data_IF_726398185809
#
_entry.id   IF_726398185809
#
_cell.length_a   1.000
_cell.length_b   1.000
_cell.length_c   1.000
_cell.angle_alpha   90.00
_cell.angle_beta   90.00
_cell.angle_gamma   90.00
#
_symmetry.space_group_name_H-M   'P 1'
#
loop_
_entity.id
_entity.type
_entity.pdbx_description
1 polymer ?
#
# COMPACT_ATOMS: atom_id res chain seq x y z
N UNK A 1 -3.82 -40.53 35.97
CA UNK A 1 -4.33 -40.14 34.79
C UNK A 1 -3.54 -38.92 34.51
N UNK A 2 -1.79 -38.94 33.81
CA UNK A 2 -1.51 -37.53 33.22
C UNK A 2 -2.05 -37.38 32.00
N UNK A 3 -2.74 -36.08 32.25
CA UNK A 3 -3.53 -35.66 31.40
C UNK A 3 -2.49 -35.24 29.62
N UNK A 4 -2.93 -35.55 28.76
CA UNK A 4 -2.25 -35.77 27.98
C UNK A 4 -2.08 -34.59 27.47
N UNK A 5 -1.26 -33.95 27.38
CA UNK A 5 -0.57 -32.19 26.58
C UNK A 5 -1.00 -31.93 25.28
N UNK A 6 -2.02 -31.61 25.00
CA UNK A 6 -2.60 -31.16 23.78
C UNK A 6 -1.16 -30.90 22.84
N UNK A 7 -0.78 -31.26 22.20
CA UNK A 7 -0.01 -31.52 20.92
C UNK A 7 -0.21 -30.83 19.88
N UNK A 8 0.54 -29.43 19.51
CA UNK A 8 0.30 -28.88 18.20
C UNK A 8 0.77 -28.75 17.43
N UNK A 9 0.25 -28.80 15.56
CA UNK A 9 1.67 -29.04 14.67
C UNK A 9 1.73 -27.08 14.47
N UNK A 10 2.98 -27.00 13.77
CA UNK A 10 3.41 -26.11 13.32
C UNK A 10 2.59 -25.31 12.40
N UNK A 11 2.07 -26.12 11.59
CA UNK A 11 0.78 -25.32 10.56
C UNK A 11 -0.61 -24.81 11.33
N UNK A 12 -0.87 -25.95 12.09
CA UNK A 12 -2.22 -25.45 13.14
C UNK A 12 -1.13 -24.04 14.04
N UNK A 13 -0.41 -23.64 14.56
CA UNK A 13 0.12 -22.52 15.12
C UNK A 13 0.06 -21.57 13.94
N UNK A 14 0.34 -21.77 12.48
CA UNK A 14 0.57 -20.52 11.97
C UNK A 14 -0.91 -20.20 11.37
N UNK A 15 -2.21 -20.57 11.48
CA UNK A 15 -3.56 -20.51 11.37
C UNK A 15 -3.97 -19.65 12.68
N UNK A 16 -3.26 -20.46 13.93
CA UNK A 16 -3.70 -19.53 14.84
C UNK A 16 -3.22 -18.04 15.01
N UNK A 17 -2.15 -18.14 14.83
CA UNK A 17 -1.59 -16.80 14.73
C UNK A 17 -2.25 -16.28 13.52
N UNK A 18 -2.51 -15.97 12.49
CA UNK A 18 -3.42 -15.00 11.55
C UNK A 18 -4.77 -14.90 11.92
N UNK A 19 -5.57 -15.64 12.57
CA UNK A 19 -6.61 -15.92 13.18
C UNK A 19 -6.74 -14.33 14.89
N UNK A 20 -5.44 -14.61 15.75
CA UNK A 20 -4.99 -13.65 16.41
C UNK A 20 -4.81 -12.32 16.25
N UNK A 21 -4.33 -12.19 14.70
CA UNK A 21 -3.95 -10.82 14.04
C UNK A 21 -5.55 -10.69 13.26
N UNK A 22 -6.46 -11.09 13.60
CA UNK A 22 -7.60 -11.01 13.28
C UNK A 22 -7.98 -11.30 11.54
N UNK A 23 -6.70 -11.59 10.46
CA UNK A 23 -6.77 -11.78 9.19
C UNK A 23 -8.14 -12.82 9.03
N UNK A 24 -8.84 -12.86 8.36
CA UNK A 24 -10.02 -12.83 7.23
C UNK A 24 -9.97 -13.60 6.28
N UNK A 25 -9.26 -13.22 5.04
CA UNK A 25 -9.06 -13.51 3.81
C UNK A 25 -7.24 -13.63 3.81
N UNK A 26 -6.52 -14.87 3.01
CA UNK A 26 -5.58 -15.06 1.85
C UNK A 26 -5.62 -15.08 0.75
N UNK A 27 -4.14 -15.02 -0.04
CA UNK A 27 -4.38 -14.52 -1.24
C UNK A 27 -2.97 -15.66 -1.57
N UNK A 28 -3.52 -16.90 -2.35
CA UNK A 28 -2.03 -17.77 -2.54
C UNK A 28 -2.56 -18.89 -3.23
N UNK A 29 -1.58 -19.82 -3.49
CA UNK A 29 -1.32 -20.68 -4.51
C UNK A 29 -0.61 -22.17 -3.72
N UNK A 30 -1.36 -23.39 -3.35
CA UNK A 30 -0.99 -24.48 -2.40
C UNK A 30 1.12 -25.22 -3.62
N UNK A 31 1.25 -25.51 -2.73
CA UNK A 31 2.43 -26.48 -3.64
C UNK A 31 3.40 -27.40 -1.85
N UNK A 32 3.78 -28.65 -2.77
CA UNK A 32 4.22 -29.53 -1.85
C UNK A 32 4.88 -28.78 -0.21
N UNK A 33 5.65 -27.66 -0.32
CA UNK A 33 6.58 -26.87 0.36
C UNK A 33 5.82 -26.60 1.39
N UNK A 34 3.76 -25.73 1.35
CA UNK A 34 3.16 -25.02 2.46
C UNK A 34 1.96 -26.28 2.33
N UNK A 35 1.77 -27.33 2.02
CA UNK A 35 0.54 -28.24 1.73
C UNK A 35 0.34 -28.76 3.38
N UNK A 36 0.91 -28.49 4.28
CA UNK A 36 0.61 -28.53 5.81
C UNK A 36 -0.17 -27.69 6.19
N UNK A 37 0.02 -25.99 6.17
CA UNK A 37 -0.22 -24.72 5.91
C UNK A 37 -1.85 -25.18 5.29
N UNK A 38 -1.61 -25.81 4.54
CA UNK A 38 -3.23 -25.37 3.86
C UNK A 38 -4.14 -26.30 4.15
N UNK A 39 -3.70 -27.58 4.34
CA UNK A 39 -4.53 -29.09 5.48
C UNK A 39 -4.97 -27.96 6.69
N UNK A 40 -4.07 -27.52 7.43
CA UNK A 40 -4.79 -26.57 8.72
C UNK A 40 -5.50 -25.93 8.46
N UNK A 41 -5.65 -24.99 7.49
CA UNK A 41 -6.43 -23.89 7.21
C UNK A 41 -7.65 -24.11 6.52
N UNK A 42 -8.08 -25.07 6.44
CA UNK A 42 -8.85 -26.10 5.81
C UNK A 42 -9.95 -26.15 6.61
N UNK A 43 -9.78 -26.08 8.21
CA UNK A 43 -10.48 -25.83 9.02
C UNK A 43 -10.70 -24.78 9.90
N UNK A 44 -9.84 -24.23 9.17
CA UNK A 44 -9.96 -22.59 10.01
C UNK A 44 -11.25 -21.40 9.51
N UNK A 45 -11.24 -20.60 9.78
CA UNK A 45 -12.66 -19.54 9.42
C UNK A 45 -12.22 -18.53 8.14
N UNK A 46 -11.20 -18.71 8.03
CA UNK A 46 -10.07 -17.69 7.35
C UNK A 46 -10.31 -18.29 5.94
N UNK A 47 -10.70 -17.17 5.13
CA UNK A 47 -10.82 -17.06 3.24
C UNK A 47 -9.80 -17.52 2.62
N UNK A 48 -9.62 -18.55 1.98
CA UNK A 48 -8.81 -18.75 1.62
C UNK A 48 -8.88 -18.13 -0.23
N UNK A 49 -8.64 -17.39 -1.07
CA UNK A 49 -8.61 -16.95 -2.13
C UNK A 49 -7.67 -17.37 -3.09
N UNK A 50 -7.90 -18.52 -4.18
CA UNK A 50 -7.00 -19.34 -4.46
C UNK A 50 -6.47 -18.71 -5.98
N UNK A 51 -5.26 -18.06 -6.54
CA UNK A 51 -4.82 -17.56 -7.57
C UNK A 51 -4.20 -18.65 -8.25
N UNK A 52 -3.95 -17.31 -9.57
CA UNK A 52 -3.43 -18.91 -10.96
C UNK A 52 -1.87 -18.97 -10.94
N UNK A 53 -1.69 -18.05 -10.56
CA UNK A 53 -0.46 -17.30 -10.16
C UNK A 53 0.42 -16.62 -8.76
N UNK A 54 1.26 -16.71 -8.08
CA UNK A 54 1.68 -16.56 -7.39
C UNK A 54 2.02 -14.68 -6.97
N UNK A 55 2.29 -14.24 -8.05
CA UNK A 55 2.52 -12.80 -8.33
C UNK A 55 1.36 -12.42 -7.73
N UNK A 56 -0.30 -12.87 -8.62
CA UNK A 56 -1.20 -12.65 -8.17
C UNK A 56 -1.84 -12.37 -6.94
N UNK A 57 -1.17 -13.52 -5.90
CA UNK A 57 -1.18 -13.18 -4.41
C UNK A 57 -0.88 -12.38 -3.35
N UNK A 58 0.77 -11.94 -4.28
CA UNK A 58 1.09 -10.82 -3.41
C UNK A 58 0.09 -9.60 -4.07
N UNK A 59 0.09 -9.14 -5.39
CA UNK A 59 -0.52 -8.02 -5.79
C UNK A 59 -2.41 -8.00 -5.27
N UNK A 60 -2.82 -9.15 -4.86
CA UNK A 60 -4.26 -9.32 -4.23
C UNK A 60 -4.23 -9.20 -3.08
N UNK A 61 -3.29 -8.98 -2.44
CA UNK A 61 -2.78 -9.14 -0.75
C UNK A 61 -2.59 -7.42 -0.57
N UNK A 62 -1.62 -6.48 -1.93
CA UNK A 62 -1.29 -5.70 -1.87
C UNK A 62 -2.40 -4.39 -1.99
N UNK A 63 -3.66 -4.85 -2.84
CA UNK A 63 -4.69 -4.38 -3.32
C UNK A 63 -5.90 -4.26 -2.14
N UNK A 64 -5.64 -5.33 -1.14
CA UNK A 64 -6.81 -6.04 -0.07
C UNK A 64 -6.14 -4.77 1.31
N UNK A 65 -5.07 -4.69 1.63
CA UNK A 65 -3.92 -4.01 2.42
C UNK A 65 -4.96 -2.58 2.17
N UNK A 66 -4.71 -1.25 1.01
CA UNK A 66 -4.61 -0.25 0.24
C UNK A 66 -6.58 -0.31 0.76
N UNK A 67 -7.58 -1.17 0.14
CA UNK A 67 -8.85 -0.80 0.26
C UNK A 67 -9.16 -0.93 1.48
N UNK A 68 -9.02 -1.98 2.29
CA UNK A 68 -9.22 -2.37 4.08
C UNK A 68 -8.64 -1.68 5.00
N UNK A 69 -7.11 -1.00 4.90
CA UNK A 69 -6.49 -0.39 5.92
C UNK A 69 -6.51 -1.49 6.59
N UNK A 70 -5.94 -2.87 6.44
CA UNK A 70 -5.15 -4.18 7.48
C UNK A 70 -4.53 -4.59 6.22
N UNK A 71 -3.68 -5.68 7.07
CA UNK A 71 -2.87 -6.69 6.79
C UNK A 71 -3.07 -7.19 5.75
N UNK A 72 -2.72 -7.37 4.59
CA UNK A 72 -3.08 -8.22 3.15
C UNK A 72 -1.50 -9.28 3.62
N UNK A 73 -2.21 -10.55 3.25
CA UNK A 73 -1.39 -12.06 3.46
C UNK A 73 -1.77 -12.81 2.14
N UNK A 74 -0.36 -13.17 1.78
CA UNK A 74 -0.31 -14.36 0.68
C UNK A 74 0.82 -15.02 0.94
N UNK A 75 0.43 -16.61 0.42
CA UNK A 75 1.25 -17.93 0.71
C UNK A 75 1.35 -18.46 -0.92
N UNK A 76 2.71 -18.90 -0.27
CA UNK A 76 3.50 -19.29 -1.53
C UNK A 76 4.17 -20.72 -1.38
N UNK A 77 4.20 -21.99 -2.13
CA UNK A 77 5.49 -22.69 -2.23
C UNK A 77 6.60 -22.27 -1.73
N UNK A 78 7.47 -23.04 -1.63
CA UNK A 78 9.16 -23.07 -1.87
C UNK A 78 9.42 -23.03 -3.59
N UNK A 79 10.67 -22.48 -4.07
CA UNK A 79 11.37 -22.49 -5.06
C UNK A 79 10.31 -21.34 -5.85
N UNK A 80 10.00 -21.84 -7.63
CA UNK A 80 9.53 -20.59 -8.05
C UNK A 80 8.44 -20.15 -7.46
N UNK A 81 7.62 -21.04 -6.83
CA UNK A 81 6.01 -20.16 -5.87
C UNK A 81 6.57 -19.05 -5.12
N UNK A 82 7.86 -19.32 -4.52
CA UNK A 82 8.14 -18.46 -3.44
C UNK A 82 8.92 -17.13 -4.66
N UNK A 83 9.47 -17.63 -5.08
CA UNK A 83 10.14 -16.38 -6.06
C UNK A 83 9.10 -15.32 -7.50
N UNK A 84 8.56 -15.88 -7.68
CA UNK A 84 7.48 -15.49 -8.27
C UNK A 84 6.43 -14.35 -7.38
N UNK A 85 6.36 -14.13 -6.34
CA UNK A 85 6.07 -12.94 -5.61
C UNK A 85 6.59 -11.65 -5.25
N UNK A 86 8.14 -12.05 -6.01
CA UNK A 86 8.87 -10.89 -5.56
C UNK A 86 8.94 -9.52 -6.29
N UNK A 87 7.73 -9.97 -7.37
CA UNK A 87 6.96 -8.30 -7.89
C UNK A 87 6.49 -7.79 -7.25
N UNK A 88 5.57 -8.49 -7.01
CA UNK A 88 4.37 -7.74 -5.67
C UNK A 88 5.22 -7.36 -4.20
N UNK A 89 5.97 -8.13 -3.80
CA UNK A 89 6.36 -7.45 -2.72
C UNK A 89 7.62 -6.23 -2.76
N UNK A 90 7.92 -6.15 -3.95
CA UNK A 90 8.41 -4.86 -4.84
C UNK A 90 7.91 -3.73 -4.71
N UNK A 91 6.48 -4.01 -5.18
CA UNK A 91 5.59 -3.27 -5.49
C UNK A 91 4.92 -2.62 -4.08
N UNK A 92 4.58 -3.12 -3.29
CA UNK A 92 4.30 -3.05 -1.87
C UNK A 92 5.21 -2.31 -1.16
N UNK A 93 6.36 -2.97 -1.16
CA UNK A 93 7.22 -2.01 -0.99
C UNK A 93 7.67 -0.34 -1.07
N UNK A 94 7.57 -0.88 -2.34
CA UNK A 94 7.62 0.69 -3.00
C UNK A 94 6.56 1.67 -2.61
N UNK A 95 5.48 1.44 -2.50
CA UNK A 95 4.17 2.11 -2.47
C UNK A 95 3.71 2.52 -0.57
N UNK A 96 4.66 1.50 0.47
CA UNK A 96 4.42 1.35 1.72
C UNK A 96 3.16 0.83 2.11
N UNK A 97 2.88 -0.36 1.52
CA UNK A 97 1.56 -1.66 1.64
C UNK A 97 2.04 -2.05 2.53
N UNK A 98 1.52 -2.40 3.92
CA UNK A 98 1.68 -3.67 5.02
C UNK A 98 1.03 -5.16 4.22
N UNK A 99 1.87 -5.82 3.97
CA UNK A 99 1.88 -7.43 3.58
C UNK A 99 2.80 -8.06 4.19
N UNK A 100 2.05 -9.37 4.39
CA UNK A 100 2.79 -10.28 5.20
C UNK A 100 3.05 -11.40 4.46
N UNK A 101 4.49 -11.90 3.68
CA UNK A 101 3.99 -13.29 2.79
C UNK A 101 4.76 -13.58 3.73
N UNK A 102 4.16 -15.27 3.15
CA UNK A 102 4.19 -16.56 3.43
C UNK A 102 5.15 -17.42 2.83
N UNK A 103 5.63 -18.39 2.95
CA UNK A 103 6.33 -18.93 2.23
C UNK A 103 6.58 -20.27 2.65
N UNK A 104 6.29 -21.59 2.05
CA UNK A 104 7.14 -22.51 2.32
C UNK A 104 8.34 -22.89 1.94
N UNK A 105 9.06 -23.72 2.63
CA UNK A 105 10.46 -23.73 2.56
C UNK A 105 10.99 -25.56 2.43
N UNK A 106 11.67 -25.71 1.32
CA UNK A 106 12.68 -27.34 2.00
C UNK A 106 12.44 -27.50 3.44
N UNK A 107 12.68 -28.98 3.43
CA UNK A 107 13.15 -29.28 4.94
C UNK A 107 14.51 -28.52 5.64
N UNK A 108 14.56 -28.26 6.75
CA UNK A 108 15.57 -27.18 7.64
C UNK A 108 17.20 -28.25 7.43
N UNK A 109 17.22 -29.04 7.47
CA UNK A 109 17.80 -29.88 7.03
C UNK A 109 18.78 -30.08 5.96
N UNK A 110 17.93 -29.74 4.38
CA UNK A 110 18.37 -29.57 3.59
C UNK A 110 18.64 -28.61 3.03
N UNK A 111 18.16 -27.30 3.63
CA UNK A 111 18.78 -25.85 2.88
C UNK A 111 20.34 -25.44 2.74
N UNK A 112 20.62 -25.04 1.81
CA UNK A 112 21.54 -25.09 1.39
C UNK A 112 22.82 -25.84 0.45
N UNK A 113 21.49 -26.98 0.13
CA UNK A 113 21.76 -28.18 -0.54
C UNK A 113 21.63 -28.31 -2.16
N UNK A 114 21.08 -27.34 -2.41
CA UNK A 114 20.63 -27.35 -3.75
C UNK A 114 19.59 -28.45 -4.48
N UNK A 115 18.69 -28.54 -3.52
CA UNK A 115 18.10 -29.59 -3.24
C UNK A 115 16.61 -29.05 -4.64
N UNK A 116 15.73 -29.76 -5.05
CA UNK A 116 14.20 -29.42 -5.50
C UNK A 116 13.33 -28.46 -5.05
N UNK A 117 13.72 -27.34 -5.60
CA UNK A 117 12.65 -26.13 -5.26
C UNK A 117 13.03 -25.55 -4.19
N UNK A 118 14.56 -25.47 -3.98
CA UNK A 118 14.80 -24.88 -2.62
C UNK A 118 15.46 -23.39 -3.73
N UNK A 119 15.24 -22.08 -2.81
CA UNK A 119 15.33 -20.91 -3.13
C UNK A 119 15.45 -20.37 -1.74
N UNK A 120 16.61 -19.34 -1.82
CA UNK A 120 17.11 -18.19 -0.54
C UNK A 120 15.92 -17.34 -0.95
N UNK A 121 15.14 -17.50 -0.84
CA UNK A 121 13.69 -16.48 -0.66
C UNK A 121 13.76 -15.40 0.10
N UNK A 122 14.82 -15.51 1.45
CA UNK A 122 14.57 -14.06 2.26
C UNK A 122 16.02 -13.02 1.76
N UNK A 123 16.78 -14.15 1.48
CA UNK A 123 17.68 -12.70 0.23
C UNK A 123 17.40 -12.49 -1.06
N UNK A 124 16.83 -12.98 -1.52
CA UNK A 124 16.25 -12.72 -3.20
C UNK A 124 15.31 -11.38 -2.51
N UNK A 125 14.50 -11.34 -1.69
CA UNK A 125 13.21 -10.46 -1.14
C UNK A 125 14.52 -9.11 -0.25
N UNK A 126 15.62 -8.92 0.24
CA UNK A 126 16.13 -8.45 1.12
C UNK A 126 15.84 -6.67 0.68
N UNK A 127 16.13 -6.58 -0.54
CA UNK A 127 16.18 -4.94 -1.06
C UNK A 127 14.70 -4.55 -1.00
N UNK A 128 13.99 -5.75 -1.38
CA UNK A 128 12.59 -4.88 -1.24
C UNK A 128 11.78 -5.12 -0.06
N UNK A 129 11.83 -5.57 1.06
CA UNK A 129 11.36 -5.73 2.56
C UNK A 129 11.89 -4.76 3.25
N UNK A 130 10.76 -4.94 4.68
CA UNK A 130 11.52 -4.35 5.64
C UNK A 130 12.07 -5.17 6.45
N UNK A 131 12.10 -6.34 6.77
CA UNK A 131 11.75 -7.99 7.41
C UNK A 131 12.09 -9.36 7.11
N UNK A 132 13.07 -9.81 7.02
CA UNK A 132 12.26 -11.30 6.68
C UNK A 132 12.67 -11.95 7.90
N UNK A 133 12.13 -13.14 7.50
CA UNK A 133 12.65 -14.68 8.96
C UNK A 133 12.47 -15.70 8.37
N UNK A 134 13.19 -16.83 8.47
CA UNK A 134 13.58 -17.87 8.17
C UNK A 134 13.36 -18.67 9.05
N UNK A 135 12.61 -19.62 9.49
CA UNK A 135 11.84 -19.96 11.10
C UNK A 135 12.39 -21.30 10.92
N UNK A 136 13.59 -21.41 12.41
CA UNK A 136 14.47 -22.23 12.56
C UNK A 136 13.57 -23.66 13.63
N UNK A 137 12.86 -23.04 14.51
CA UNK A 137 12.56 -24.09 15.36
C UNK A 137 10.59 -23.31 15.25
N UNK A 138 9.97 -24.77 15.60
CA UNK A 138 8.50 -24.55 15.56
C UNK A 138 8.39 -23.38 16.68
N UNK A 139 8.63 -23.64 18.08
CA UNK A 139 8.53 -22.84 19.36
C UNK A 139 8.44 -21.13 18.59
N UNK A 140 9.33 -20.74 17.66
CA UNK A 140 9.55 -19.43 17.63
C UNK A 140 7.98 -18.93 16.96
N UNK A 141 7.43 -19.64 16.26
CA UNK A 141 6.09 -19.49 15.17
C UNK A 141 5.38 -18.02 15.47
N UNK A 142 4.99 -18.83 16.85
CA UNK A 142 3.59 -17.44 17.54
C UNK A 142 4.55 -15.83 17.90
N UNK A 143 5.58 -16.06 18.10
CA UNK A 143 7.06 -14.83 17.95
C UNK A 143 6.99 -14.12 17.27
N UNK A 144 7.51 -15.10 16.34
CA UNK A 144 7.83 -14.29 14.69
C UNK A 144 6.57 -13.86 13.75
N UNK A 145 5.32 -14.34 14.25
CA UNK A 145 4.40 -13.82 13.17
C UNK A 145 3.87 -12.70 14.04
N UNK A 146 3.66 -12.65 15.32
CA UNK A 146 3.68 -11.50 16.08
C UNK A 146 4.43 -10.03 15.70
N UNK A 147 5.57 -10.41 15.72
CA UNK A 147 6.87 -9.63 15.29
C UNK A 147 6.74 -8.99 13.70
N UNK A 148 6.32 -10.01 12.73
CA UNK A 148 6.24 -9.40 11.19
C UNK A 148 4.98 -8.80 11.41
N UNK A 149 3.93 -9.08 11.74
CA UNK A 149 2.69 -8.09 11.50
C UNK A 149 2.96 -6.92 12.49
N UNK A 150 3.40 -6.48 13.57
CA UNK A 150 4.18 -5.59 13.95
C UNK A 150 4.77 -4.68 13.06
N UNK A 151 6.01 -5.31 12.40
CA UNK A 151 6.75 -4.71 11.69
C UNK A 151 6.49 -3.58 10.10
N UNK A 152 5.40 -4.89 10.36
CA UNK A 152 5.09 -4.31 8.51
C UNK A 152 4.12 -3.26 9.04
N UNK A 153 3.09 -3.30 10.08
CA UNK A 153 2.41 -1.67 10.83
C UNK A 153 2.86 -0.79 10.55
N UNK A 154 4.25 -0.70 11.64
CA UNK A 154 4.44 0.24 12.09
C UNK A 154 5.66 1.20 11.53
N UNK A 155 6.36 1.77 11.78
CA UNK A 155 7.04 2.71 11.17
C UNK A 155 6.59 3.42 9.78
N UNK A 156 7.36 2.76 8.49
CA UNK A 156 6.60 2.99 7.44
C UNK A 156 6.48 1.65 7.15
N UNK A 157 4.92 1.55 6.79
CA UNK A 157 4.15 0.30 6.84
C UNK A 157 5.50 -0.14 4.98
N UNK A 158 5.09 -1.55 5.19
CA UNK A 158 5.96 -2.62 3.48
C UNK A 158 5.45 -4.02 4.16
N UNK A 159 6.10 -4.78 3.65
CA UNK A 159 6.44 -6.12 3.07
C UNK A 159 7.28 -6.92 4.15
N UNK A 160 6.65 -7.63 4.60
CA UNK A 160 7.66 -8.58 5.57
C UNK A 160 7.76 -10.19 5.33
N UNK A 161 8.64 -11.10 5.41
CA UNK A 161 8.19 -12.52 4.90
C UNK A 161 8.56 -13.29 5.58
N UNK A 162 7.87 -14.27 6.00
CA UNK A 162 8.16 -15.49 6.44
C UNK A 162 8.28 -16.66 5.91
N UNK A 163 9.47 -17.06 6.13
CA UNK A 163 9.45 -18.58 5.31
C UNK A 163 10.02 -19.47 6.33
N UNK A 164 8.45 -20.29 6.16
CA UNK A 164 8.54 -21.30 6.86
C UNK A 164 9.09 -23.38 6.38
N UNK A 165 9.91 -23.41 6.75
CA UNK A 165 10.28 -25.02 6.30
C UNK A 165 9.50 -26.07 6.68
N UNK A 166 9.32 -26.84 5.94
CA UNK A 166 8.14 -28.09 6.19
C UNK A 166 7.99 -28.82 7.60
N UNK A 167 9.41 -29.09 7.48
CA UNK A 167 9.25 -29.97 8.88
C UNK A 167 8.77 -28.90 9.69
N UNK A 168 9.33 -27.95 10.11
CA UNK A 168 8.87 -26.95 10.76
C UNK A 168 6.85 -26.54 11.11
N UNK A 169 6.51 -27.03 9.89
CA UNK A 169 5.23 -26.86 9.94
C UNK A 169 4.91 -28.26 10.08
N UNK A 170 5.58 -29.68 10.18
CA UNK A 170 4.69 -30.78 10.58
C UNK A 170 5.39 -30.92 11.90
N UNK A 171 6.41 -30.60 12.80
CA UNK A 171 6.71 -30.51 14.11
C UNK A 171 5.69 -30.34 15.22
N UNK A 172 5.56 -31.08 16.14
CA UNK A 172 4.45 -30.87 17.06
C UNK A 172 5.23 -30.39 18.45
N UNK A 173 4.28 -29.52 19.02
CA UNK A 173 4.93 -28.77 20.44
C UNK A 173 3.77 -29.12 21.49
N UNK A 174 4.66 -28.80 22.37
CA UNK A 174 2.99 -28.83 23.48
C UNK A 174 2.80 -27.42 24.40
N UNK A 175 1.58 -26.79 23.80
CA UNK A 175 1.25 -25.46 24.44
C UNK A 175 1.34 -24.47 23.16
N UNK A 176 0.55 -23.45 23.05
CA UNK A 176 0.67 -22.58 22.00
C UNK A 176 0.23 -21.14 23.13
N UNK A 177 0.75 -20.38 22.68
CA UNK A 177 0.39 -18.81 23.60
C UNK A 177 0.98 -17.98 22.72
N UNK A 178 -0.09 -17.07 21.91
CA UNK A 178 0.17 -15.94 21.24
C UNK A 178 0.84 -14.64 22.02
N UNK A 179 1.62 -13.93 21.70
CA UNK A 179 2.04 -12.69 22.68
C UNK A 179 1.24 -11.34 22.89
N UNK A 180 0.97 -11.38 23.40
CA UNK A 180 0.65 -9.57 23.40
C UNK A 180 1.17 -8.75 22.91
N UNK A 181 2.56 -8.52 23.50
CA UNK A 181 3.49 -7.65 23.27
C UNK A 181 4.84 -7.81 22.34
N UNK A 182 4.93 -6.79 21.84
CA UNK A 182 5.99 -6.66 20.80
C UNK A 182 7.28 -6.24 21.82
N UNK A 183 8.73 -6.65 21.98
CA UNK A 183 10.08 -6.60 22.53
C UNK A 183 10.99 -6.45 21.10
N UNK A 184 11.37 -5.63 20.02
CA UNK A 184 12.51 -6.12 18.88
C UNK A 184 13.55 -5.26 19.36
N UNK A 185 14.66 -6.06 19.37
CA UNK A 185 15.93 -4.79 19.69
C UNK A 185 15.88 -4.23 18.30
N UNK A 186 16.47 -2.76 19.00
CA UNK A 186 16.72 -1.83 17.77
C UNK A 186 15.87 -1.28 16.94
N UNK A 187 14.15 -2.03 17.41
CA UNK A 187 13.09 -1.38 16.50
C UNK A 187 12.52 -0.75 16.75
N UNK A 188 12.64 0.75 17.10
CA UNK A 188 11.60 1.78 18.06
C UNK A 188 12.17 2.89 16.83
N UNK A 189 10.25 3.09 16.01
CA UNK A 189 10.43 4.06 14.66
C UNK A 189 9.78 5.03 16.01
N UNK A 190 9.96 6.37 15.36
CA UNK A 190 9.83 8.00 15.84
C UNK A 190 8.77 7.82 15.80
N UNK A 191 7.70 8.32 16.49
CA UNK A 191 6.38 8.73 16.12
C UNK A 191 5.83 10.09 16.44
N UNK A 192 6.29 11.28 17.07
CA UNK A 192 5.81 11.70 18.13
C UNK A 192 6.57 13.25 17.02
N UNK A 193 7.20 13.40 16.75
CA UNK A 193 7.90 13.97 16.00
C UNK A 193 9.06 15.35 16.93
N UNK A 194 9.40 15.96 16.55
CA UNK A 194 10.55 16.54 17.69
C UNK A 194 10.06 18.31 17.77
N UNK A 195 9.80 18.15 19.40
CA UNK A 195 9.45 19.57 19.44
C UNK A 195 9.40 20.80 19.03
N UNK A 196 11.08 20.92 18.73
CA UNK A 196 12.18 21.88 18.61
C UNK A 196 11.65 21.94 16.96
N UNK A 197 11.65 21.14 15.85
CA UNK A 197 11.37 21.21 14.56
C UNK A 197 10.11 21.39 14.53
N UNK A 198 8.94 21.01 15.03
CA UNK A 198 7.85 21.35 14.84
C UNK A 198 7.35 22.78 14.98
N UNK A 199 8.02 23.66 15.86
CA UNK A 199 8.30 24.79 16.39
C UNK A 199 8.80 25.59 15.03
N UNK A 200 9.78 25.30 14.69
CA UNK A 200 10.50 26.16 13.29
C UNK A 200 9.50 25.76 12.20
N UNK A 201 9.35 24.89 12.05
CA UNK A 201 8.11 24.62 11.04
C UNK A 201 7.33 26.02 11.01
N UNK A 202 6.49 25.73 12.37
CA UNK A 202 5.12 26.56 12.17
C UNK A 202 5.95 28.06 12.33
N UNK A 203 6.73 28.39 12.96
CA UNK A 203 7.83 30.11 12.60
C UNK A 203 8.36 30.14 10.94
N UNK A 204 8.60 29.00 10.09
CA UNK A 204 8.65 29.09 8.81
C UNK A 204 6.95 29.50 8.07
N UNK A 205 6.30 28.81 8.57
CA UNK A 205 4.70 28.87 8.12
C UNK A 205 4.00 30.38 8.25
N UNK A 206 4.26 30.93 9.13
CA UNK A 206 4.01 31.83 9.66
C UNK A 206 4.63 33.25 9.09
N UNK A 207 6.12 33.17 8.56
CA UNK A 207 7.06 33.94 7.46
C UNK A 207 6.81 33.67 5.82
N UNK A 208 5.74 32.60 5.79
CA UNK A 208 5.86 32.54 4.14
C UNK A 208 4.54 33.21 3.86
N UNK A 209 4.75 33.96 2.62
CA UNK A 209 3.89 34.52 1.89
C UNK A 209 3.31 34.12 0.74
N UNK A 210 3.52 32.52 0.16
CA UNK A 210 3.11 31.48 -1.19
C UNK A 210 3.30 30.24 -0.75
N UNK A 211 2.81 29.80 0.56
CA UNK A 211 3.04 28.68 1.04
C UNK A 211 2.06 27.43 0.27
N UNK A 212 2.52 26.50 -0.13
CA UNK A 212 2.01 25.12 -0.31
C UNK A 212 1.92 24.07 0.51
N UNK A 213 1.05 22.89 1.06
CA UNK A 213 1.16 21.84 1.53
C UNK A 213 0.75 20.76 -0.13
N UNK A 214 2.11 20.02 0.09
CA UNK A 214 1.77 18.61 -0.60
C UNK A 214 1.96 17.75 -0.07
N UNK A 215 0.36 16.60 0.12
CA UNK A 215 -0.03 15.59 0.49
C UNK A 215 0.71 14.74 -0.23
N UNK A 216 0.98 13.63 0.53
CA UNK A 216 1.61 12.15 0.54
C UNK A 216 0.66 11.17 0.55
N UNK A 217 0.84 9.81 0.33
CA UNK A 217 0.58 8.32 0.74
C UNK A 217 0.64 8.43 2.50
N UNK A 218 1.44 8.98 2.94
CA UNK A 218 1.61 9.11 4.51
C UNK A 218 0.35 9.74 4.81
N UNK A 219 -0.48 10.27 4.59
CA UNK A 219 -1.42 11.01 5.45
C UNK A 219 -2.45 10.26 5.36
N UNK A 220 -2.38 8.86 4.12
CA UNK A 220 -3.76 8.16 4.33
C UNK A 220 -3.25 6.69 5.37
N UNK A 221 -2.31 6.57 5.16
CA UNK A 221 -1.59 5.41 5.81
C UNK A 221 -1.72 5.83 7.14
N UNK A 222 -1.41 6.59 7.66
CA UNK A 222 -1.53 7.27 9.41
C UNK A 222 -2.79 7.42 9.83
N UNK A 223 -3.79 7.21 8.72
CA UNK A 223 -5.49 7.67 9.30
C UNK A 223 -5.43 9.19 9.51
N UNK A 224 -4.27 10.27 9.02
CA UNK A 224 -4.74 11.77 9.42
C UNK A 224 -5.18 12.45 9.02
N UNK A 225 -6.40 11.25 7.56
CA UNK A 225 -6.69 12.94 6.78
C UNK A 225 -7.90 13.84 7.48
N UNK A 226 -8.90 13.18 8.20
CA UNK A 226 -9.81 13.88 8.83
C UNK A 226 -8.91 15.94 9.71
N UNK A 227 -7.67 15.37 10.45
CA UNK A 227 -6.92 16.07 10.99
C UNK A 227 -6.01 17.53 9.91
N UNK A 228 -5.47 16.56 8.69
CA UNK A 228 -5.14 17.01 7.83
C UNK A 228 -6.17 18.26 7.05
N UNK A 229 -7.33 17.74 6.59
CA UNK A 229 -8.38 18.40 6.17
C UNK A 229 -8.47 19.81 7.50
N UNK A 230 -8.69 19.39 8.54
CA UNK A 230 -9.05 20.79 9.63
C UNK A 230 -7.92 21.34 9.50
N UNK A 231 -6.49 21.14 9.40
CA UNK A 231 -5.43 21.99 9.27
C UNK A 231 -4.79 22.92 8.15
N UNK A 232 -5.47 22.05 6.86
CA UNK A 232 -5.28 23.10 5.83
C UNK A 232 -6.88 23.99 5.73
N UNK A 233 -7.67 23.39 6.29
CA UNK A 233 -8.91 24.24 6.37
C UNK A 233 -8.78 26.02 7.18
N UNK A 234 -7.74 25.36 8.61
CA UNK A 234 -7.38 26.56 9.62
C UNK A 234 -6.18 27.54 8.71
N UNK A 235 -5.87 26.96 8.10
CA UNK A 235 -4.43 27.40 7.60
C UNK A 235 -4.70 28.19 6.54
N UNK A 236 -5.80 27.53 5.27
CA UNK A 236 -6.11 28.22 3.82
C UNK A 236 -5.16 27.74 2.80
N UNK A 237 -4.32 27.35 3.33
CA UNK A 237 -2.91 27.04 2.42
C UNK A 237 -3.14 25.69 1.32
N UNK A 238 -3.23 26.35 -0.22
CA UNK A 238 -3.45 25.91 -1.23
C UNK A 238 -3.04 24.25 -0.81
N UNK A 239 -3.70 22.86 -1.07
CA UNK A 239 -3.18 22.04 -1.16
C UNK A 239 -2.62 21.43 -2.49
N UNK A 240 -1.55 20.29 -2.81
CA UNK A 240 -1.63 19.68 -3.79
C UNK A 240 -1.41 18.61 -3.50
N UNK A 241 -1.79 17.15 -4.54
CA UNK A 241 -1.00 15.88 -4.06
C UNK A 241 -0.04 15.04 -4.70
N UNK A 242 0.48 14.18 -4.57
CA UNK A 242 1.25 13.29 -5.00
C UNK A 242 0.07 12.07 -5.45
N UNK A 243 0.71 11.45 -6.41
CA UNK A 243 -0.03 10.15 -7.00
C UNK A 243 -1.08 9.40 -5.63
N UNK A 244 0.01 9.34 -4.77
CA UNK A 244 -0.52 8.56 -3.46
C UNK A 244 -1.07 8.96 -2.48
N UNK A 245 -1.37 10.82 -2.47
CA UNK A 245 -1.86 11.65 -1.63
C UNK A 245 -3.36 11.72 -2.58
N UNK A 246 -3.87 11.52 -3.54
CA UNK A 246 -5.14 11.24 -4.33
C UNK A 246 -6.03 11.05 -3.00
N UNK A 247 -7.08 11.96 -2.97
CA UNK A 247 -8.18 11.36 -1.80
C UNK A 247 -7.93 12.19 -0.81
N UNK A 248 -6.92 12.90 -0.27
CA UNK A 248 -7.06 12.90 0.64
C UNK A 248 -7.82 14.40 1.05
N UNK A 249 -7.52 14.98 0.25
CA UNK A 249 -8.54 16.22 0.04
C UNK A 249 -9.97 15.79 -1.21
N UNK A 250 -11.38 16.08 -0.50
CA UNK A 250 -11.89 16.19 -1.95
C UNK A 250 -11.98 17.27 -2.82
N UNK A 251 -12.08 17.06 -4.06
CA UNK A 251 -11.80 17.31 -5.62
C UNK A 251 -12.55 18.50 -5.54
N UNK A 252 -13.88 18.97 -5.03
CA UNK A 252 -14.88 19.92 -5.21
C UNK A 252 -14.04 20.95 -3.98
N UNK A 253 -12.85 20.46 -3.03
CA UNK A 253 -12.38 21.67 -1.85
C UNK A 253 -11.83 22.51 -3.22
N UNK A 254 -12.17 23.82 -2.48
CA UNK A 254 -11.66 25.58 -3.31
C UNK A 254 -9.77 25.04 -3.22
N UNK A 255 -9.28 24.93 -2.29
CA UNK A 255 -8.12 24.66 -2.33
C UNK A 255 -7.36 23.78 -2.36
N UNK A 256 -8.12 22.55 -3.08
CA UNK A 256 -7.67 21.56 -3.79
C UNK A 256 -6.79 21.85 -5.22
N UNK A 257 -5.68 21.83 -5.38
CA UNK A 257 -4.95 22.21 -7.01
C UNK A 257 -5.43 20.98 -7.68
N UNK A 258 -5.32 19.77 -7.26
CA UNK A 258 -5.06 18.83 -7.90
C UNK A 258 -3.50 17.78 -7.86
N UNK A 259 -3.54 16.97 -8.62
CA UNK A 259 -1.90 16.12 -8.16
C UNK A 259 -0.58 16.84 -8.70
N UNK A 260 0.19 17.03 -8.32
CA UNK A 260 1.92 17.32 -9.27
C UNK A 260 2.05 16.21 -10.12
N UNK A 261 3.42 16.76 -10.79
CA UNK A 261 4.17 16.18 -12.06
C UNK A 261 3.64 15.98 -13.55
N UNK A 262 4.29 15.14 -14.14
CA UNK A 262 3.96 14.71 -15.56
C UNK A 262 2.63 14.95 -15.69
N UNK A 263 1.84 13.98 -15.28
CA UNK A 263 0.36 13.96 -15.66
C UNK A 263 -0.12 15.11 -14.38
N UNK A 264 -0.12 16.07 -13.73
CA UNK A 264 -0.82 16.78 -12.71
C UNK A 264 -1.38 17.77 -13.52
N UNK A 265 -2.47 18.13 -13.04
CA UNK A 265 -3.04 19.85 -12.91
C UNK A 265 -2.23 20.68 -13.46
N UNK A 266 -2.28 21.79 -14.60
CA UNK A 266 -1.67 22.91 -14.46
C UNK A 266 -1.43 23.57 -13.57
N UNK A 267 -2.46 23.99 -12.41
CA UNK A 267 -3.00 24.56 -11.08
C UNK A 267 -1.72 23.60 -10.47
N UNK A 268 -1.70 22.68 -10.24
CA UNK A 268 -0.69 22.18 -8.81
C UNK A 268 0.86 22.60 -9.20
N UNK A 269 0.83 22.48 -10.51
CA UNK A 269 2.23 22.19 -10.88
C UNK A 269 2.75 23.90 -10.64
N UNK A 270 2.26 24.66 -11.40
CA UNK A 270 1.62 25.95 -11.37
C UNK A 270 2.24 26.85 -9.40
N UNK A 271 1.11 26.16 -9.00
CA UNK A 271 1.69 26.18 -7.31
C UNK A 271 3.11 25.91 -6.74
N UNK A 272 3.44 24.66 -7.14
CA UNK A 272 5.20 24.29 -7.11
C UNK A 272 5.77 25.27 -7.31
N UNK A 273 5.60 26.53 -8.48
CA UNK A 273 6.64 27.22 -9.44
C UNK A 273 6.58 27.96 -8.47
N UNK A 274 5.03 28.88 -8.06
CA UNK A 274 5.29 30.01 -7.24
C UNK A 274 5.25 30.03 -5.84
N UNK A 275 5.47 28.81 -5.02
CA UNK A 275 5.73 28.80 -3.53
C UNK A 275 7.15 29.36 -3.00
N UNK A 276 6.77 29.71 -2.20
CA UNK A 276 8.10 30.14 -1.45
C UNK A 276 8.72 29.29 -0.10
N UNK A 277 7.51 28.33 0.28
CA UNK A 277 7.45 27.24 1.09
C UNK A 277 6.98 26.34 0.92
N UNK A 278 7.48 25.09 0.69
CA UNK A 278 6.55 23.41 0.06
C UNK A 278 6.64 22.82 1.51
N UNK A 279 5.72 22.17 1.87
CA UNK A 279 5.42 21.44 3.30
C UNK A 279 4.87 20.32 2.73
N UNK A 280 5.63 18.96 2.67
CA UNK A 280 5.65 17.93 2.32
C UNK A 280 4.85 17.04 3.19
N UNK A 281 3.80 16.53 3.03
CA UNK A 281 3.77 15.70 4.60
C UNK A 281 3.50 14.28 4.01
N UNK A 282 4.09 13.46 4.40
CA UNK A 282 4.07 12.20 3.76
C UNK A 282 4.50 12.22 2.53
N UNK A 283 4.76 12.51 2.11
CA UNK A 283 5.48 12.44 0.39
C UNK A 283 6.74 12.22 -0.08
N UNK A 284 7.17 11.30 -0.98
CA UNK A 284 8.75 10.90 -0.97
C UNK A 284 9.30 11.83 -1.81
N UNK A 285 8.38 12.78 -2.38
CA UNK A 285 9.44 13.63 -3.94
C UNK A 285 9.94 12.55 -5.16
N UNK A 286 9.38 11.79 -5.60
CA UNK A 286 9.67 11.10 -6.73
C UNK A 286 9.17 12.02 -8.01
N UNK A 287 10.51 11.08 -8.60
CA UNK A 287 10.69 12.10 -9.79
C UNK A 287 9.42 12.61 -10.84
N UNK A 288 8.34 11.79 -10.62
CA UNK A 288 6.53 12.04 -11.54
C UNK A 288 6.34 12.97 -10.72
N UNK A 289 6.21 13.37 -9.61
CA UNK A 289 5.68 14.17 -9.10
C UNK A 289 6.35 15.54 -8.94
N UNK A 290 7.66 15.30 -9.01
CA UNK A 290 8.77 16.99 -9.36
C UNK A 290 9.91 16.54 -10.02
N UNK A 291 9.82 17.09 -11.37
CA UNK A 291 10.75 16.75 -12.14
C UNK A 291 12.45 17.23 -11.78
N UNK A 292 12.05 18.61 -10.96
CA UNK A 292 13.39 19.33 -11.00
C UNK A 292 13.60 19.57 -9.47
N UNK A 293 13.61 18.78 -8.35
CA UNK A 293 13.54 19.09 -6.86
C UNK A 293 14.39 19.87 -6.41
N UNK A 294 16.06 20.03 -6.60
CA UNK A 294 16.80 20.95 -6.43
C UNK A 294 16.42 22.65 -6.97
N UNK A 295 16.00 22.31 -8.11
CA UNK A 295 15.07 24.09 -8.50
C UNK A 295 14.06 24.69 -7.38
N UNK A 296 13.43 23.30 -7.08
CA UNK A 296 12.04 24.14 -6.18
C UNK A 296 12.79 24.60 -4.66
N UNK A 297 13.95 23.39 -4.48
CA UNK A 297 14.76 23.88 -3.30
C UNK A 297 15.47 25.05 -3.25
N UNK A 298 16.41 25.56 -4.09
CA UNK A 298 16.77 27.08 -4.44
C UNK A 298 15.61 28.18 -4.31
N UNK A 299 14.64 27.95 -4.11
CA UNK A 299 13.21 28.94 -4.65
C UNK A 299 12.58 28.98 -3.16
N UNK A 300 12.09 27.58 -2.59
CA UNK A 300 11.63 27.99 -1.42
C UNK A 300 12.38 26.54 -0.77
N UNK A 301 11.40 27.29 0.50
CA UNK A 301 11.99 26.55 1.64
C UNK A 301 11.12 25.13 2.08
N UNK A 302 11.80 24.46 2.45
CA UNK A 302 11.34 23.26 2.33
C UNK A 302 10.82 22.50 3.76
N UNK A 303 9.90 22.39 4.44
CA UNK A 303 9.27 21.67 5.95
C UNK A 303 8.77 20.02 5.15
N UNK A 304 9.81 18.96 5.66
CA UNK A 304 9.27 17.34 4.96
C UNK A 304 9.00 16.98 6.43
N UNK A 305 8.18 16.13 6.30
CA UNK A 305 7.41 15.37 7.41
C UNK A 305 7.33 13.60 7.06
N UNK A 306 8.12 13.45 8.03
CA UNK A 306 7.92 12.29 7.24
C UNK A 306 7.72 10.85 8.68
N UNK A 307 7.46 9.87 8.35
CA UNK A 307 8.08 8.76 9.38
C UNK A 307 9.03 7.70 9.20
N UNK A 308 10.27 7.83 8.02
CA UNK A 308 10.55 7.53 7.72
C UNK A 308 11.80 8.46 7.32
N UNK A 309 12.97 8.39 8.54
CA UNK A 309 14.44 9.26 8.38
C UNK A 309 14.57 9.28 7.26
N UNK A 310 14.96 8.04 6.59
CA UNK A 310 15.60 7.52 5.23
C UNK A 310 15.19 8.83 3.82
N UNK A 311 13.92 9.21 3.88
CA UNK A 311 12.90 9.76 3.33
C UNK A 311 13.15 11.34 3.06
N UNK A 312 13.72 11.75 4.20
CA UNK A 312 13.72 13.41 4.77
C UNK A 312 15.35 13.78 4.07
N UNK A 313 15.04 14.84 3.17
CA UNK A 313 16.52 15.07 2.24
C UNK A 313 17.07 14.22 1.38
N UNK A 314 16.11 13.20 1.13
CA UNK A 314 16.74 12.24 -0.06
C UNK A 314 16.93 12.61 -1.84
N UNK A 315 15.45 13.42 -1.61
CA UNK A 315 15.17 14.08 -2.90
C UNK A 315 15.46 15.37 -2.99
N UNK A 316 15.11 16.17 -1.96
CA UNK A 316 14.82 17.48 -1.78
C UNK A 316 15.95 18.14 -0.96
N UNK A 317 16.59 19.10 -0.91
CA UNK A 317 17.71 19.76 0.18
C UNK A 317 16.07 20.43 1.30
N UNK A 318 15.82 19.60 2.31
CA UNK A 318 14.95 20.42 3.71
C UNK A 318 15.61 21.39 4.58
N UNK A 319 14.89 22.52 4.51
CA UNK A 319 14.98 23.38 5.71
C UNK A 319 14.66 22.83 6.92
N UNK A 320 13.39 22.23 7.03
CA UNK A 320 13.13 21.64 8.56
C UNK A 320 12.80 20.12 8.33
N UNK A 321 13.46 19.03 8.76
CA UNK A 321 13.13 18.35 8.85
C UNK A 321 12.12 17.70 9.95
N UNK A 322 11.41 16.76 9.91
CA UNK A 322 10.41 16.25 11.33
C UNK A 322 10.01 14.80 10.40
N UNK A 323 10.70 14.22 11.87
CA UNK A 323 10.75 12.16 11.67
C UNK A 323 9.52 11.92 12.66
N UNK A 324 8.45 11.68 12.16
CA UNK A 324 7.30 11.28 12.99
C UNK A 324 5.81 10.83 12.36
N UNK A 325 5.21 10.25 12.66
CA UNK A 325 4.00 9.61 12.38
C UNK A 325 3.07 10.76 11.88
N UNK A 326 2.45 11.11 10.70
CA UNK A 326 1.68 12.44 10.33
C UNK A 326 0.71 12.52 11.44
N UNK A 327 -0.26 11.31 11.96
CA UNK A 327 -1.47 11.81 12.61
C UNK A 327 -0.67 12.77 13.95
N UNK A 328 0.08 12.23 14.48
CA UNK A 328 0.96 13.03 15.72
C UNK A 328 1.29 14.44 15.55
N UNK A 329 2.17 14.42 14.64
CA UNK A 329 2.73 15.24 14.35
C UNK A 329 1.66 16.82 13.56
N UNK A 330 0.69 15.98 12.26
CA UNK A 330 -0.26 17.35 12.10
C UNK A 330 -1.00 17.52 13.57
N UNK A 331 -1.08 16.80 14.25
CA UNK A 331 -2.37 17.27 15.41
C UNK A 331 -1.68 18.27 16.04
N UNK A 332 -0.41 18.32 16.24
CA UNK A 332 0.50 19.19 17.49
C UNK A 332 0.63 20.43 16.54
N UNK A 333 0.44 20.43 15.04
CA UNK A 333 0.79 21.66 14.15
C UNK A 333 -0.57 22.59 14.19
N UNK A 334 -1.90 21.39 13.85
CA UNK A 334 -3.25 22.21 13.99
C UNK A 334 -3.54 22.99 15.13
N UNK A 335 -3.24 22.11 16.22
CA UNK A 335 -3.24 22.65 17.53
C UNK A 335 -2.65 23.92 18.05
N UNK A 336 -1.57 24.50 17.44
CA UNK A 336 -0.29 25.28 17.62
C UNK A 336 -0.46 26.65 16.72
N UNK A 337 -0.72 26.01 15.31
CA UNK A 337 -0.64 27.24 14.19
C UNK A 337 -1.77 28.15 15.17
N UNK A 338 -0.94 29.22 14.49
CA UNK A 338 -1.78 30.56 14.50
C UNK A 338 -1.78 31.72 12.99
N UNK A 339 -2.06 31.15 11.63
CA UNK A 339 -1.82 31.39 10.27
C UNK A 339 -2.71 31.11 9.51
N UNK A 340 -3.07 32.28 9.00
CA UNK A 340 -3.78 32.37 7.67
C UNK A 340 -3.21 32.76 6.33
N UNK A 341 -3.66 32.18 5.44
CA UNK A 341 -3.20 32.46 4.10
C UNK A 341 -3.75 33.73 3.93
N UNK A 342 -2.58 34.95 3.01
CA UNK A 342 -3.29 36.34 2.45
C UNK A 342 -3.94 36.01 1.81
N UNK A 343 -5.07 37.09 1.94
CA UNK A 343 -6.08 37.19 0.83
C UNK A 343 -5.12 37.18 -0.74
N UNK A 344 -4.34 37.92 -0.66
CA UNK A 344 -3.42 38.18 -1.76
C UNK A 344 -3.20 36.97 -3.07
N UNK A 345 -2.25 35.90 -2.05
CA UNK A 345 -2.33 34.62 -2.51
C UNK A 345 -3.52 33.74 -2.64
N UNK A 346 -4.59 33.86 -1.81
CA UNK A 346 -5.46 33.33 -2.05
C UNK A 346 -6.33 33.02 -3.17
N UNK A 347 -6.73 34.44 -3.28
CA UNK A 347 -7.32 35.06 -4.65
C UNK A 347 -6.27 34.79 -6.38
N UNK A 348 -4.96 34.86 -5.90
CA UNK A 348 -4.21 34.33 -6.67
C UNK A 348 -4.38 32.63 -7.09
N UNK A 349 -4.00 32.15 -6.47
CA UNK A 349 -4.60 30.49 -6.67
C UNK A 349 -5.64 30.14 -7.20
N UNK A 350 -6.80 30.60 -6.44
CA UNK A 350 -8.11 30.67 -6.69
C UNK A 350 -8.43 31.36 -8.33
N UNK A 351 -7.64 31.82 -9.10
CA UNK A 351 -8.01 31.99 -10.18
C UNK A 351 -7.62 31.59 -11.13
N UNK A 352 -6.39 30.25 -10.84
CA UNK A 352 -5.91 30.09 -11.87
C UNK A 352 -6.93 28.91 -12.56
N UNK A 353 -7.39 28.71 -13.82
CA UNK A 353 -8.12 27.93 -14.67
C UNK A 353 -7.11 26.79 -15.27
N UNK A 354 -7.75 25.48 -15.32
CA UNK A 354 -7.25 24.44 -16.02
C UNK A 354 -7.51 24.30 -17.41
N UNK A 355 -6.42 24.38 -18.18
CA UNK A 355 -6.65 24.34 -19.85
C UNK A 355 -8.07 23.49 -19.80
N UNK A 356 -8.65 23.77 -20.84
CA UNK A 356 -9.67 22.79 -21.42
C UNK A 356 -8.91 21.56 -22.68
N UNK A 357 -8.88 20.45 -21.90
CA UNK A 357 -8.25 19.07 -22.34
C UNK A 357 -9.40 18.72 -24.03
N UNK A 358 -8.67 19.46 -25.02
CA UNK A 358 -9.70 18.93 -26.00
C UNK A 358 -9.41 17.40 -26.20
N UNK A 359 -10.30 16.49 -26.39
CA UNK A 359 -9.74 15.02 -26.91
C UNK A 359 -8.83 15.43 -28.21
N UNK A 360 -7.52 14.43 -28.14
CA UNK A 360 -7.22 14.48 -29.66
C UNK A 360 -7.82 13.31 -30.11
N UNK A 361 -8.24 13.81 -31.38
CA UNK A 361 -9.12 12.59 -32.20
C UNK A 361 -7.90 11.60 -32.67
N UNK A 362 -8.23 9.99 -31.82
CA UNK A 362 -7.30 9.04 -32.37
C UNK A 362 -6.65 8.60 -31.31
N UNK A 363 -6.36 9.16 -30.48
CA UNK A 363 -6.30 8.17 -28.56
C UNK A 363 -7.29 7.77 -27.55
N UNK A 364 -6.86 6.86 -27.42
CA UNK A 364 -7.78 6.79 -26.31
C UNK A 364 -7.57 8.03 -25.35
N UNK A 365 -9.57 8.01 -25.08
CA UNK A 365 -9.34 8.87 -24.28
C UNK A 365 -8.62 9.11 -22.55
N UNK A 366 -8.40 10.02 -22.01
CA UNK A 366 -7.55 10.38 -21.02
C UNK A 366 -8.35 9.77 -19.76
N UNK A 367 -9.49 9.43 -19.89
CA UNK A 367 -10.52 8.85 -19.06
C UNK A 367 -9.88 7.59 -18.32
N UNK A 368 -8.88 6.66 -18.70
CA UNK A 368 -7.77 6.09 -18.10
C UNK A 368 -7.19 6.56 -16.55
N UNK A 369 -7.04 7.97 -16.58
CA UNK A 369 -6.30 8.87 -15.68
C UNK A 369 -7.40 9.40 -14.68
N UNK A 370 -8.34 9.86 -14.96
CA UNK A 370 -9.67 9.61 -14.40
C UNK A 370 -10.88 8.50 -13.72
N UNK A 371 -10.42 7.41 -14.42
CA UNK A 371 -10.16 6.40 -14.16
C UNK A 371 -9.57 5.78 -12.90
N UNK A 372 -8.17 6.25 -12.86
CA UNK A 372 -7.47 5.88 -11.40
C UNK A 372 -8.09 6.56 -10.59
N UNK A 373 -8.43 8.31 -10.33
CA UNK A 373 -8.92 8.83 -9.54
C UNK A 373 -10.64 8.27 -9.14
N UNK A 374 -10.99 7.98 -10.04
CA UNK A 374 -12.19 7.31 -9.36
C UNK A 374 -12.24 5.95 -9.01
N UNK A 375 -11.11 5.16 -9.51
CA UNK A 375 -11.21 3.61 -9.21
C UNK A 375 -10.22 4.03 -7.43
N UNK A 376 -9.58 4.86 -7.48
CA UNK A 376 -9.44 5.15 -5.72
C UNK A 376 -10.48 5.81 -4.96
N UNK A 377 -10.93 6.49 -5.29
CA UNK A 377 -12.07 7.01 -4.44
C UNK A 377 -13.35 5.93 -4.34
N UNK A 378 -13.45 5.41 -5.35
CA UNK A 378 -14.43 4.71 -5.46
C UNK A 378 -14.10 2.93 -4.33
N UNK A 379 -12.67 2.81 -5.03
CA UNK A 379 -12.20 1.76 -3.76
C UNK A 379 -11.93 2.17 -2.68
N UNK A 380 -11.74 3.38 -2.06
CA UNK A 380 -11.79 3.30 -0.80
C UNK A 380 -13.38 3.64 -0.17
N UNK A 381 -14.59 3.48 -0.93
CA UNK A 381 -15.89 3.90 -0.18
C UNK A 381 -16.62 2.44 -0.26
N UNK A 382 -16.00 1.51 -1.12
CA UNK A 382 -16.93 0.17 -1.53
C UNK A 382 -16.52 -0.95 -1.22
N UNK A 383 -17.95 -1.86 -0.73
CA UNK A 383 -17.72 -3.47 -0.30
C UNK A 383 -16.75 -4.22 -1.49
N UNK A 384 -16.55 -5.29 -1.42
CA UNK A 384 -15.97 -5.89 -2.37
C UNK A 384 -16.56 -6.34 -3.32
N UNK A 385 -17.94 -6.17 -3.25
CA UNK A 385 -19.17 -6.38 -3.83
C UNK A 385 -19.66 -5.48 -5.30
N UNK A 386 -19.05 -4.42 -4.94
CA UNK A 386 -19.21 -3.39 -5.85
C UNK A 386 -18.05 -3.25 -6.91
N UNK A 387 -16.45 -3.87 -6.46
CA UNK A 387 -15.40 -4.05 -7.03
C UNK A 387 -15.54 -4.87 -7.79
N UNK A 388 -16.51 -6.24 -7.37
CA UNK A 388 -16.61 -7.58 -8.51
C UNK A 388 -17.55 -6.59 -10.22
N UNK A 389 -18.33 -6.20 -9.55
CA UNK A 389 -19.64 -5.57 -10.82
C UNK A 389 -18.81 -4.41 -11.18
N UNK A 390 -18.17 -4.01 -10.48
CA UNK A 390 -17.64 -2.70 -11.86
C UNK A 390 -16.79 -3.31 -12.83
N UNK A 391 -15.74 -4.34 -11.90
CA UNK A 391 -15.26 -5.07 -12.82
C UNK A 391 -16.04 -5.60 -14.16
N UNK A 392 -16.45 -6.16 -14.00
CA UNK A 392 -17.93 -7.25 -14.72
C UNK A 392 -18.22 -5.70 -15.77
N UNK A 393 -18.64 -4.25 -15.72
CA UNK A 393 -19.11 -3.66 -16.21
C UNK A 393 -18.15 -3.30 -17.07
N UNK A 394 -16.75 -3.32 -16.61
CA UNK A 394 -15.62 -2.52 -17.42
C UNK A 394 -14.99 -3.96 -18.83
N UNK A 395 -15.52 -5.18 -18.07
CA UNK A 395 -14.97 -6.26 -18.92
C UNK A 395 -16.56 -6.56 -20.37
N UNK A 396 -17.70 -6.00 -19.72
CA UNK A 396 -18.58 -5.34 -20.96
C UNK A 396 -18.79 -4.24 -21.64
N UNK A 397 -17.48 -3.65 -20.97
CA UNK A 397 -17.61 -2.00 -21.90
C UNK A 397 -16.66 -2.65 -22.76
N UNK A 398 -15.47 -3.05 -22.73
CA UNK A 398 -14.58 -3.55 -23.47
C UNK A 398 -14.95 -4.71 -24.63
N UNK A 399 -15.50 -5.54 -24.29
CA UNK A 399 -16.38 -6.52 -24.98
C UNK A 399 -17.37 -6.11 -25.98
N UNK A 400 -18.21 -4.63 -25.94
CA UNK A 400 -19.16 -4.33 -26.77
C UNK A 400 -17.83 -3.43 -27.74
N UNK A 401 -17.33 -2.54 -27.62
CA UNK A 401 -16.29 -1.92 -28.06
C UNK A 401 -14.95 -2.68 -29.10
N UNK A 402 -15.06 -3.65 -28.73
CA UNK A 402 -14.34 -5.01 -29.79
C UNK A 402 -14.95 -5.49 -30.94
N UNK A 403 -16.63 -5.56 -30.52
CA UNK A 403 -17.44 -5.77 -31.05
C UNK A 403 -17.92 -4.92 -32.17
N UNK A 404 -17.84 -3.30 -31.78
CA UNK A 404 -17.67 -2.54 -32.72
C UNK A 404 -16.48 -1.90 -33.96
N UNK A 405 -15.94 -2.49 -33.66
CA UNK A 405 -14.43 -2.84 -34.64
C UNK A 405 -14.18 -4.45 -35.55
N UNK A 406 -14.76 -4.59 -36.49
CA UNK A 406 -14.60 -5.87 -37.27
C UNK A 406 -13.33 -6.45 -37.43
N UNK A 407 -12.51 -5.66 -37.77
CA UNK A 407 -11.14 -5.94 -37.86
C UNK A 407 -10.81 -6.45 -37.67
N UNK A 408 -10.55 -6.77 -35.97
CA UNK A 408 -9.58 -7.17 -35.05
C UNK A 408 -10.16 -8.85 -34.78
N UNK A 409 -11.69 -9.24 -34.96
CA UNK A 409 -12.32 -10.38 -34.94
C UNK A 409 -11.53 -11.70 -35.80
N UNK A 410 -11.31 -11.35 -37.05
CA UNK A 410 -10.73 -11.66 -38.17
C UNK A 410 -9.33 -12.66 -38.03
N UNK A 411 -8.55 -12.60 -37.10
CA UNK A 411 -7.65 -13.46 -36.30
C UNK A 411 -7.78 -14.58 -35.93
N UNK A 412 -8.83 -14.65 -34.99
CA UNK A 412 -9.07 -15.93 -33.80
C UNK A 412 -10.24 -16.40 -35.24
N UNK A 413 -9.88 -18.41 -35.42
CA UNK A 413 -10.99 -19.20 -35.56
C UNK A 413 -11.80 -19.90 -34.87
N UNK A 414 -12.27 -18.99 -33.91
CA UNK A 414 -13.71 -19.46 -33.22
C UNK A 414 -13.83 -18.29 -32.23
N UNK A 415 -14.50 -17.63 -32.57
CA UNK A 415 -14.67 -15.83 -31.50
C UNK A 415 -16.21 -16.57 -30.94
N UNK A 416 -17.40 -17.16 -31.85
CA UNK A 416 -18.77 -17.61 -30.65
C UNK A 416 -18.53 -18.33 -29.94
N UNK A 417 -17.77 -18.98 -29.19
CA UNK A 417 -17.11 -20.26 -28.60
C UNK A 417 -16.85 -19.80 -27.65
N UNK A 418 -15.50 -18.85 -27.09
CA UNK A 418 -15.46 -18.02 -26.18
C UNK A 418 -16.57 -16.89 -26.12
N UNK A 419 -17.20 -16.50 -26.14
CA UNK A 419 -18.57 -15.50 -26.08
C UNK A 419 -19.26 -16.00 -25.21
N UNK A 420 -19.63 -17.34 -25.42
CA UNK A 420 -20.54 -18.13 -24.99
C UNK A 420 -20.28 -19.12 -24.17
N UNK A 421 -18.54 -19.51 -23.52
CA UNK A 421 -17.76 -19.96 -22.22
C UNK A 421 -17.85 -18.72 -21.55
N UNK A 422 -17.86 -17.45 -21.47
CA UNK A 422 -17.81 -16.15 -20.75
C UNK A 422 -19.18 -16.02 -20.14
N UNK A 423 -20.60 -15.59 -21.23
CA UNK A 423 -22.05 -15.46 -20.54
C UNK A 423 -22.16 -16.68 -19.42
N UNK A 424 -21.73 -18.25 -19.55
CA UNK A 424 -22.44 -18.80 -18.85
C UNK A 424 -21.40 -19.25 -17.88
N UNK A 425 -20.30 -18.57 -17.91
CA UNK A 425 -19.44 -18.62 -16.77
C UNK A 425 -20.27 -17.42 -15.46
N UNK A 426 -20.54 -16.50 -16.17
CA UNK A 426 -21.11 -14.80 -15.38
C UNK A 426 -22.46 -15.35 -15.09
N UNK A 427 -23.24 -16.34 -15.53
CA UNK A 427 -24.39 -16.83 -14.54
C UNK A 427 -24.23 -18.24 -13.93
N UNK A 428 -22.83 -18.56 -13.75
CA UNK A 428 -22.80 -19.64 -12.46
C UNK A 428 -22.55 -18.61 -11.54
N UNK A 429 -21.61 -17.43 -11.50
CA UNK A 429 -21.08 -16.99 -10.09
C UNK A 429 -22.24 -15.87 -9.74
N UNK A 430 -23.44 -15.45 -10.71
CA UNK A 430 -24.79 -14.96 -9.94
C UNK A 430 -25.51 -15.34 -9.28
N UNK A 431 -25.26 -17.23 -9.31
CA UNK A 431 -26.28 -18.02 -8.54
C UNK A 431 -25.54 -18.56 -7.16
N UNK A 432 -24.35 -18.53 -6.71
CA UNK A 432 -23.28 -18.56 -6.00
C UNK A 432 -23.37 -17.57 -4.86
N UNK A 433 -24.29 -15.87 -5.26
CA UNK A 433 -24.23 -15.70 -4.42
C UNK A 433 -25.66 -14.80 -3.36
N UNK A 434 -26.33 -16.08 -3.86
CA UNK A 434 -27.32 -15.82 -3.17
C UNK A 434 -26.99 -16.52 -1.58
#
# INVERSE_FOLDING_TARGET
>A
LKGGQNMISGADIMVKCLENEGISVIFGYPGAAICPFFDSLYDSKIRTVLVRQEQNAAHAASGYARASSKVGVCVATSGPGATNLITGIATAYMDSIPIVAITGQVRSDLIGRDVFQEADITGACEPFIKHSYLVKDTNDLARIFKEAFHIATTGRPGPVLIDVPIDIQQNKISGFEYPEDVDIIGYKPSVKGHPIQIKRALELIAESKRPVICSGGGVLSSGSKPIFAEFADKTGIPVVSTMMGIGVMPSDNKQYLGMLGSFGTVRANRALLETDLLILCGARVGDRAVAAPHQVAERAKVIHIDIDPAEIGKNIQTTVPIVGDMKNVITVMRDKINYHVSDEWKNEFMSWQEPEIKPIEGFVEPRTFIWLEKFRTSFMEADMLQLSLMILRILQSLLKHMESKPMLLQQTKKPKMLLQKCSNQTSLMCLSAK
#
